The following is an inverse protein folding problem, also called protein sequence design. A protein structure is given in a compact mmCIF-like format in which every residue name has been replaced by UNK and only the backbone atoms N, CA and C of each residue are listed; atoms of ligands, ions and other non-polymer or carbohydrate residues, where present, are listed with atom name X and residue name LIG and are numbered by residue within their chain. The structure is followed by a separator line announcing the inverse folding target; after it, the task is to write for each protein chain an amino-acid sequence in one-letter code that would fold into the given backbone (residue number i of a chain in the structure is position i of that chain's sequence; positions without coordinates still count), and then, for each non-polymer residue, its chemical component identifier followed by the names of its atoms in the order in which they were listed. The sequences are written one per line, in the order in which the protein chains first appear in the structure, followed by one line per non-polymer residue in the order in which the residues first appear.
data_IF_168968432355
#
_entry.id   IF_168968432355
#
_cell.length_a   1.000
_cell.length_b   1.000
_cell.length_c   1.000
_cell.angle_alpha   90.00
_cell.angle_beta   90.00
_cell.angle_gamma   90.00
#
_symmetry.space_group_name_H-M   'P 1'
#
loop_
_entity.id
_entity.type
_entity.pdbx_description
1 polymer ?
#
# COMPACT_ATOMS: atom_id res chain seq x y z
N UNK A 1 -7.15 -6.43 8.80
CA UNK A 1 -6.29 -6.46 8.10
C UNK A 1 -5.93 -6.66 6.90
N UNK A 2 -5.92 -5.76 5.34
CA UNK A 2 -5.83 -6.15 4.09
C UNK A 2 -4.50 -5.32 3.54
N UNK A 3 -3.87 -5.84 2.16
CA UNK A 3 -2.99 -5.00 1.72
C UNK A 3 -3.72 -5.10 0.33
N UNK A 4 -3.48 -4.10 -0.13
CA UNK A 4 -4.17 -3.49 -1.63
C UNK A 4 -2.97 -3.02 -2.63
N UNK A 5 -2.76 -2.86 -3.86
CA UNK A 5 -2.21 -2.81 -4.57
C UNK A 5 -3.05 -1.46 -5.77
N UNK A 6 -2.76 -0.23 -5.57
CA UNK A 6 -3.17 0.63 -6.51
C UNK A 6 -3.03 0.37 -8.24
N UNK A 7 -3.69 -0.84 -9.00
CA UNK A 7 -3.71 -0.54 -10.07
C UNK A 7 -4.74 0.31 -11.48
N UNK A 8 -4.56 1.21 -12.44
CA UNK A 8 -5.57 1.72 -13.07
C UNK A 8 -6.33 2.69 -11.87
N UNK A 9 -5.75 3.17 -10.74
CA UNK A 9 -6.96 3.61 -10.00
C UNK A 9 -8.15 2.88 -8.58
N UNK A 10 -7.77 1.34 -8.89
CA UNK A 10 -8.67 0.85 -8.09
C UNK A 10 -7.55 0.41 -7.49
N UNK A 11 -8.56 -0.06 -6.38
CA UNK A 11 -7.71 -1.34 -4.76
C UNK A 11 -7.90 -2.81 -5.56
N UNK A 12 -6.62 -3.55 -5.58
CA UNK A 12 -6.11 -4.76 -5.97
C UNK A 12 -5.99 -5.34 -4.49
N UNK A 13 -6.59 -6.47 -4.38
CA UNK A 13 -6.71 -7.17 -3.20
C UNK A 13 -5.22 -8.16 -3.55
N UNK A 14 -4.20 -7.91 -2.62
CA UNK A 14 -3.09 -9.00 -2.53
C UNK A 14 -2.87 -9.54 -1.52
N UNK A 15 -2.20 -10.63 -1.35
CA UNK A 15 -1.97 -11.57 -0.34
C UNK A 15 -0.59 -11.27 0.97
N UNK A 16 0.35 -11.06 -0.45
CA UNK A 16 2.00 -11.27 -0.28
C UNK A 16 2.27 -9.70 -0.16
N UNK A 17 3.03 -9.35 0.87
CA UNK A 17 3.92 -8.43 1.21
C UNK A 17 4.50 -7.97 0.04
N UNK A 18 4.53 -8.04 -1.01
CA UNK A 18 5.72 -7.29 -2.14
C UNK A 18 5.44 -5.60 -2.51
N UNK A 19 5.99 -5.05 -2.60
CA UNK A 19 6.26 -3.75 -2.42
C UNK A 19 6.90 -3.38 -3.62
N UNK A 20 6.36 -2.94 -5.18
CA UNK A 20 7.11 -2.21 -6.42
C UNK A 20 7.46 -0.91 -5.51
N UNK A 21 8.77 -0.29 -6.46
CA UNK A 21 8.57 0.86 -6.40
C UNK A 21 8.38 2.09 -7.56
N UNK A 22 7.62 1.20 -8.29
CA UNK A 22 6.87 1.56 -9.67
C UNK A 22 5.06 2.23 -9.01
N UNK A 23 5.38 1.68 -7.90
CA UNK A 23 2.94 1.70 -7.89
C UNK A 23 3.14 1.83 -6.40
N UNK A 24 1.48 1.67 -5.85
CA UNK A 24 1.10 2.24 -4.45
C UNK A 24 0.33 1.60 -4.05
N UNK A 25 0.67 1.31 -2.62
CA UNK A 25 -0.14 0.15 -1.90
C UNK A 25 -0.67 0.95 -0.75
N UNK A 26 -1.87 0.24 -0.34
CA UNK A 26 -2.74 0.24 0.70
C UNK A 26 -3.04 -0.42 1.61
N UNK A 27 -2.38 -0.39 2.66
CA UNK A 27 -2.89 -1.34 3.78
C UNK A 27 -3.46 -0.78 4.76
N UNK A 28 -4.89 -1.57 4.96
CA UNK A 28 -5.52 -1.42 6.06
C UNK A 28 -5.19 -1.76 6.97
N UNK A 29 -5.03 -1.53 8.58
CA UNK A 29 -5.10 -2.05 9.70
C UNK A 29 -6.33 -1.80 10.87
N UNK A 30 -7.63 -1.99 10.00
CA UNK A 30 -8.96 -1.46 10.67
C UNK A 30 -8.66 -0.31 11.42
N UNK A 31 -8.22 0.05 12.12
CA UNK A 31 -7.79 1.47 12.82
C UNK A 31 -6.93 2.40 12.05
N UNK A 32 -6.06 1.94 11.21
CA UNK A 32 -5.10 2.83 10.79
C UNK A 32 -5.09 2.32 9.10
N UNK A 33 -5.02 3.18 8.28
CA UNK A 33 -4.68 2.82 7.08
C UNK A 33 -3.48 3.58 6.40
N UNK A 34 -2.62 3.00 6.07
CA UNK A 34 -1.14 3.48 5.72
C UNK A 34 -1.31 3.16 3.97
N UNK A 35 -0.80 4.27 3.22
CA UNK A 35 -0.54 4.35 1.83
C UNK A 35 0.81 4.31 1.81
N UNK A 36 1.76 3.19 1.44
CA UNK A 36 3.00 3.02 0.91
C UNK A 36 2.93 3.72 -0.83
N UNK A 37 4.00 4.75 -0.39
CA UNK A 37 4.09 5.60 -2.01
C UNK A 37 5.95 5.09 -2.31
N UNK A 38 5.64 4.11 -3.69
CA UNK A 38 7.06 3.94 -4.58
C UNK A 38 7.06 5.16 -4.73
N UNK A 39 9.39 5.50 -4.92
CA UNK A 39 9.87 6.20 -5.44
C UNK A 39 9.64 6.65 -6.62
N UNK A 40 9.12 5.96 -7.56
CA UNK A 40 9.23 5.44 -9.08
C UNK A 40 7.81 5.30 -9.34
N UNK A 41 6.99 5.45 -8.39
CA UNK A 41 5.11 5.88 -8.81
C UNK A 41 4.48 7.13 -9.67
N UNK A 42 3.78 6.63 -10.10
CA UNK A 42 2.99 8.28 -10.72
C UNK A 42 2.71 8.93 -9.73
N UNK A 43 2.29 10.06 -10.14
CA UNK A 43 1.28 11.14 -9.70
C UNK A 43 0.09 10.55 -9.18
N UNK A 44 -0.43 9.93 -10.54
CA UNK A 44 -2.09 9.55 -10.54
C UNK A 44 -2.27 8.95 -9.84
N UNK A 45 -1.39 7.57 -9.54
CA UNK A 45 -1.20 6.07 -8.48
C UNK A 45 -1.34 7.28 -7.29
N UNK A 46 -0.26 7.86 -7.09
CA UNK A 46 0.00 8.76 -5.55
C UNK A 46 -1.34 9.51 -4.89
N UNK A 47 -2.27 9.64 -5.66
CA UNK A 47 -3.24 10.49 -5.65
C UNK A 47 -4.60 9.49 -5.84
N UNK A 48 -4.66 8.67 -6.54
CA UNK A 48 -5.63 7.33 -6.55
C UNK A 48 -5.52 6.39 -5.07
N UNK A 49 -4.18 6.62 -4.75
CA UNK A 49 -4.04 5.90 -3.04
C UNK A 49 -4.55 6.27 -2.24
N UNK A 50 -4.44 7.95 -2.06
CA UNK A 50 -4.69 8.56 -1.18
C UNK A 50 -6.20 9.07 -0.79
N UNK A 51 -6.97 9.03 -2.27
CA UNK A 51 -8.17 8.97 -2.59
C UNK A 51 -8.88 7.29 -2.28
N UNK A 52 -8.42 6.63 -2.65
CA UNK A 52 -8.83 4.90 -2.11
C UNK A 52 -9.15 4.96 -0.31
N UNK A 53 -7.55 5.31 0.05
CA UNK A 53 -7.62 5.29 1.51
C UNK A 53 -8.72 6.10 2.55
N UNK A 54 -9.22 7.46 1.94
CA UNK A 54 -9.94 8.29 2.55
C UNK A 54 -11.27 7.48 2.24
N UNK A 55 -12.07 7.12 0.95
CA UNK A 55 -13.35 6.58 0.66
C UNK A 55 -13.70 4.99 1.36
N UNK A 56 -12.08 4.44 1.86
CA UNK A 56 -12.01 2.73 2.85
C UNK A 56 -12.24 3.63 4.49
N UNK A 57 -11.23 4.87 4.80
CA UNK A 57 -11.89 5.27 5.96
C UNK A 57 -13.34 5.86 5.92
N UNK A 58 -13.99 6.58 5.42
CA UNK A 58 -15.67 6.56 5.14
C UNK A 58 -16.10 5.76 5.14
N UNK A 59 -16.02 4.77 4.36
CA UNK A 59 -16.65 3.73 4.67
C UNK A 59 -17.31 2.92 5.58
N UNK A 60 -15.75 2.94 6.33
CA UNK A 60 -15.92 2.67 7.89
C UNK A 60 -16.44 4.07 9.08
N UNK A 61 -16.93 4.99 8.06
CA UNK A 61 -17.57 5.83 9.83
C UNK A 61 -16.58 6.82 10.03
N UNK A 62 -15.51 6.94 9.57
CA UNK A 62 -14.11 7.82 9.17
C UNK A 62 -13.51 8.46 10.49
N UNK A 63 -13.49 6.71 11.08
CA UNK A 63 -12.52 7.27 12.48
C UNK A 63 -11.17 6.58 12.34
N UNK A 64 -10.87 6.05 11.30
CA UNK A 64 -9.62 5.53 10.81
C UNK A 64 -8.09 6.59 10.71
N UNK A 65 -6.91 5.87 11.16
CA UNK A 65 -5.79 7.23 10.88
C UNK A 65 -5.57 6.86 9.63
N UNK A 66 -4.99 8.05 8.52
CA UNK A 66 -4.47 7.90 7.14
C UNK A 66 -3.37 8.32 7.45
N UNK A 67 -1.95 7.40 7.38
CA UNK A 67 -0.58 7.60 7.19
C UNK A 67 -0.09 7.08 5.51
N UNK A 68 0.86 8.59 5.25
CA UNK A 68 1.52 8.38 3.88
C UNK A 68 2.89 7.86 4.55
N UNK A 69 3.41 6.52 3.95
CA UNK A 69 4.65 6.05 3.90
C UNK A 69 5.30 6.19 2.90
N UNK A 70 6.01 7.00 2.45
CA UNK A 70 7.12 7.08 1.73
C UNK A 70 8.36 6.10 1.45
N UNK A 71 8.27 5.78 0.53
CA UNK A 71 9.39 4.37 0.09
C UNK A 71 11.19 5.03 0.98
N UNK A 72 11.63 3.58 1.53
CA UNK A 72 12.86 3.89 2.95
C UNK A 72 12.24 5.18 3.79
N UNK A 73 11.10 5.57 4.08
CA UNK A 73 10.72 6.37 4.98
C UNK A 73 9.96 5.66 5.98
N UNK A 74 9.81 4.01 6.19
CA UNK A 74 8.65 3.06 6.66
C UNK A 74 8.73 3.34 8.23
N UNK A 75 7.75 3.94 8.98
CA UNK A 75 7.78 3.78 10.01
C UNK A 75 7.71 2.79 10.91
N UNK A 76 8.00 2.96 11.98
CA UNK A 76 7.87 1.48 13.03
C UNK A 76 6.82 0.62 13.01
N UNK A 77 5.32 1.58 12.92
CA UNK A 77 4.12 1.36 12.89
C UNK A 77 3.73 0.43 11.78
N UNK A 78 4.10 0.84 10.78
CA UNK A 78 3.86 0.72 9.36
C UNK A 78 4.58 -1.22 8.92
N UNK A 79 5.88 -0.68 9.46
CA UNK A 79 6.94 -2.31 9.39
C UNK A 79 6.02 -3.35 10.18
N UNK A 80 5.74 -3.05 11.30
CA UNK A 80 4.66 -4.05 12.42
C UNK A 80 3.76 -4.62 11.78
N UNK A 81 2.89 -3.75 11.44
CA UNK A 81 1.34 -4.39 10.81
C UNK A 81 2.09 -5.60 9.10
N UNK A 82 2.90 -4.54 8.56
CA UNK A 82 3.35 -5.44 7.63
C UNK A 82 4.04 -6.68 7.74
N UNK A 83 5.09 -6.62 9.16
CA UNK A 83 5.55 -7.76 9.53
C UNK A 83 4.47 -8.99 10.28
N UNK A 84 3.79 -8.40 10.60
CA UNK A 84 2.24 -9.19 10.88
C UNK A 84 1.10 -10.20 10.06
N UNK A 85 1.46 -9.59 8.31
CA UNK A 85 1.18 -10.58 7.28
C UNK A 85 2.49 -11.31 6.58
N UNK A 86 3.85 -10.89 6.65
CA UNK A 86 4.92 -11.37 6.60
C UNK A 86 5.72 -10.96 6.29
N UNK A 87 6.75 -11.25 5.42
CA UNK A 87 8.11 -10.44 5.58
C UNK A 87 8.20 -9.40 4.50
N UNK A 88 8.04 -8.27 4.30
CA UNK A 88 8.31 -7.31 3.51
C UNK A 88 9.47 -7.72 2.65
N UNK A 89 9.15 -7.16 0.91
CA UNK A 89 10.17 -7.54 0.40
C UNK A 89 9.89 -5.99 -0.62
N UNK A 90 10.48 -5.35 -1.22
CA UNK A 90 10.86 -4.44 -1.96
C UNK A 90 11.29 -5.03 -3.17
N UNK A 91 10.49 -4.47 -4.22
CA UNK A 91 11.39 -5.18 -5.55
C UNK A 91 11.47 -4.00 -6.56
N UNK A 92 12.38 -3.55 -7.63
CA UNK A 92 11.88 -2.74 -9.22
C UNK A 92 10.93 -3.83 -9.80
N UNK A 93 10.06 -2.46 -10.15
CA UNK A 93 9.42 -2.49 -11.22
C UNK A 93 9.20 -3.96 -12.36
N UNK A 94 10.73 -4.27 -12.92
CA UNK A 94 10.69 -5.55 -13.85
C UNK A 94 10.94 -7.10 -13.26
N UNK A 95 10.57 -7.40 -11.88
CA UNK A 95 10.41 -8.23 -11.58
C UNK A 95 9.44 -8.59 -10.51
N UNK A 96 7.98 -7.59 -10.91
CA UNK A 96 6.78 -8.14 -10.74
C UNK A 96 5.84 -8.94 -11.64
N UNK A 97 6.20 -8.63 -12.55
CA UNK A 97 5.88 -9.79 -13.51
C UNK A 97 6.19 -10.77 -14.03
N UNK A 98 7.50 -11.05 -13.26
CA UNK A 98 8.20 -12.27 -13.74
C UNK A 98 8.38 -13.68 -12.82
N UNK A 99 7.50 -13.36 -11.66
CA UNK A 99 7.50 -14.20 -10.29
C UNK A 99 6.30 -14.63 -10.34
N UNK A 100 4.92 -15.17 -11.68
CA UNK A 100 4.19 -15.88 -11.97
C UNK A 100 4.70 -16.64 -13.13
N UNK A 101 5.30 -17.94 -12.94
CA UNK A 101 5.39 -18.77 -14.08
C UNK A 101 5.10 -20.53 -12.74
#
# INVERSE_FOLDING_TARGET
MKLFLIDQGNLKEISKPVFSMGDVYVLDDDNTIYVWIGSKCSIDEKTAGAAQARTLDQQRGGAAKIITVDENQETHGFMKAVSSMGAMKVVEKNYAYFVFF
#
